data_IF_442795608094
#
_entry.id   IF_442795608094
#
_cell.length_a   1.000
_cell.length_b   1.000
_cell.length_c   1.000
_cell.angle_alpha   90.00
_cell.angle_beta   90.00
_cell.angle_gamma   90.00
#
_symmetry.space_group_name_H-M   'P 1'
#
loop_
_entity.id
_entity.type
_entity.pdbx_description
1 polymer ?
#
# COMPACT_ATOMS: atom_id res chain seq x y z
N UNK A 1 -0.25 -15.01 -3.95
CA UNK A 1 0.48 -14.62 -4.83
C UNK A 1 0.41 -15.75 -6.02
N UNK A 2 -0.15 -14.96 -7.30
CA UNK A 2 -0.17 -15.88 -8.49
C UNK A 2 0.87 -15.39 -9.67
N UNK A 3 1.20 -16.39 -10.50
CA UNK A 3 2.07 -16.32 -11.39
C UNK A 3 2.27 -15.20 -12.05
N UNK A 4 0.96 -14.87 -12.73
CA UNK A 4 0.54 -13.12 -13.57
C UNK A 4 1.00 -12.16 -12.21
N UNK A 5 0.99 -11.89 -10.91
CA UNK A 5 0.59 -11.03 -9.98
C UNK A 5 2.61 -11.01 -9.78
N UNK A 6 2.74 -12.42 -9.74
CA UNK A 6 4.16 -12.05 -9.28
C UNK A 6 5.19 -11.72 -10.33
N UNK A 7 5.16 -11.63 -11.86
CA UNK A 7 5.37 -10.58 -12.89
C UNK A 7 5.45 -9.34 -12.53
N UNK A 8 4.49 -8.58 -11.31
CA UNK A 8 4.97 -7.18 -11.40
C UNK A 8 6.25 -6.80 -10.25
N UNK A 9 6.89 -8.44 -10.26
CA UNK A 9 7.90 -7.79 -8.61
C UNK A 9 9.52 -8.08 -10.15
N UNK A 10 10.00 -7.26 -8.92
CA UNK A 10 11.74 -7.13 -9.37
C UNK A 10 12.72 -7.23 -8.40
N UNK A 11 13.81 -8.06 -8.40
CA UNK A 11 14.85 -8.17 -7.92
C UNK A 11 15.62 -7.16 -7.14
N UNK A 12 15.33 -7.37 -5.94
CA UNK A 12 16.31 -6.19 -5.13
C UNK A 12 17.56 -5.91 -5.09
N UNK A 13 18.15 -7.10 -5.79
CA UNK A 13 19.77 -6.98 -6.04
C UNK A 13 20.64 -6.56 -6.97
N UNK A 14 19.61 -7.41 -8.41
CA UNK A 14 19.91 -7.26 -9.54
C UNK A 14 18.90 -6.33 -10.56
N UNK A 15 17.54 -5.59 -10.30
CA UNK A 15 16.79 -5.23 -10.83
C UNK A 15 16.06 -6.03 -11.86
N UNK A 16 16.21 -6.98 -11.90
CA UNK A 16 16.00 -8.01 -13.19
C UNK A 16 14.47 -8.49 -12.30
N UNK A 17 13.38 -8.41 -13.55
CA UNK A 17 12.18 -9.81 -13.52
C UNK A 17 11.91 -10.82 -12.27
N UNK A 18 11.25 -11.06 -11.24
CA UNK A 18 11.28 -12.17 -10.94
C UNK A 18 10.03 -12.93 -11.33
N UNK A 19 10.37 -14.64 -11.37
CA UNK A 19 9.17 -15.13 -11.88
C UNK A 19 9.05 -16.26 -10.68
N UNK A 20 7.72 -16.95 -10.29
CA UNK A 20 7.34 -17.75 -9.96
C UNK A 20 7.70 -19.26 -9.93
N UNK A 21 8.26 -19.41 -8.89
CA UNK A 21 8.76 -20.96 -9.72
C UNK A 21 8.40 -21.80 -7.95
N UNK A 22 7.72 -22.74 -7.91
CA UNK A 22 7.13 -23.52 -7.12
C UNK A 22 6.63 -22.13 -5.79
N UNK A 23 7.33 -22.16 -4.77
CA UNK A 23 7.28 -21.26 -3.70
C UNK A 23 8.84 -20.47 -3.87
N UNK A 24 8.97 -20.04 -5.02
CA UNK A 24 10.45 -19.18 -4.68
C UNK A 24 10.23 -18.39 -6.28
N UNK A 25 10.61 -17.34 -5.91
CA UNK A 25 10.46 -16.18 -6.76
C UNK A 25 11.92 -16.08 -7.09
N UNK A 26 12.25 -16.14 -8.74
CA UNK A 26 13.79 -16.35 -9.04
C UNK A 26 14.06 -15.19 -10.46
N UNK A 27 15.29 -14.77 -10.58
CA UNK A 27 15.71 -14.09 -11.59
C UNK A 27 16.33 -14.73 -12.42
N UNK A 28 16.70 -14.41 -13.92
CA UNK A 28 17.85 -14.91 -14.30
C UNK A 28 19.14 -14.76 -14.17
N UNK A 29 19.62 -14.15 -12.84
CA UNK A 29 20.66 -14.19 -12.06
C UNK A 29 21.25 -14.91 -11.26
N UNK A 30 19.76 -15.93 -11.48
CA UNK A 30 20.06 -17.41 -10.06
C UNK A 30 19.75 -16.61 -8.88
N UNK A 31 19.48 -14.88 -8.47
CA UNK A 31 19.24 -15.00 -7.33
C UNK A 31 17.54 -15.54 -7.07
N UNK A 32 17.52 -15.73 -5.66
CA UNK A 32 15.93 -16.28 -5.07
C UNK A 32 15.24 -16.02 -4.03
N UNK A 33 14.28 -16.15 -4.14
CA UNK A 33 13.49 -15.34 -2.51
C UNK A 33 12.54 -16.32 -2.47
N UNK A 34 12.69 -17.13 -1.08
CA UNK A 34 11.05 -18.10 -0.91
C UNK A 34 10.23 -17.35 -0.09
N UNK A 35 8.72 -17.74 -0.52
CA UNK A 35 7.71 -17.38 -0.35
C UNK A 35 7.69 -17.39 1.43
N UNK A 36 7.03 -16.97 2.03
CA UNK A 36 6.51 -17.46 3.73
C UNK A 36 5.83 -17.98 3.39
N UNK A 37 5.06 -18.80 4.71
CA UNK A 37 3.87 -20.02 4.37
C UNK A 37 2.27 -18.75 4.09
N UNK A 38 2.43 -18.03 4.15
CA UNK A 38 1.14 -17.54 4.00
C UNK A 38 1.15 -16.34 2.66
N UNK A 39 2.02 -16.90 1.67
CA UNK A 39 2.30 -16.64 0.40
C UNK A 39 3.19 -14.83 -0.02
N UNK A 40 3.81 -14.69 0.76
CA UNK A 40 4.51 -13.15 0.53
C UNK A 40 6.05 -13.43 0.65
N UNK A 41 6.55 -12.63 -0.34
CA UNK A 41 8.08 -12.62 -0.53
C UNK A 41 8.38 -11.28 0.47
N UNK A 42 10.07 -11.82 1.16
CA UNK A 42 10.99 -10.99 1.82
C UNK A 42 11.69 -10.05 0.96
N UNK A 43 11.13 -8.92 0.13
CA UNK A 43 12.41 -8.25 -1.10
C UNK A 43 13.25 -6.76 0.04
N UNK A 44 12.74 -6.39 0.55
CA UNK A 44 13.52 -5.29 1.31
C UNK A 44 15.26 -5.47 1.30
N UNK A 45 15.93 -4.97 1.00
CA UNK A 45 17.68 -4.96 0.65
C UNK A 45 18.18 -5.18 2.20
N UNK A 46 18.89 -5.91 2.54
CA UNK A 46 19.53 -5.90 4.02
C UNK A 46 20.45 -4.84 3.88
N UNK A 47 20.63 -4.11 3.17
CA UNK A 47 21.63 -2.55 3.40
C UNK A 47 20.00 -1.14 3.68
N UNK A 48 18.99 -1.41 3.11
CA UNK A 48 17.89 -1.06 3.65
C UNK A 48 17.07 -0.69 4.70
N UNK A 49 17.61 -1.58 5.85
CA UNK A 49 17.18 -1.94 6.65
C UNK A 49 17.90 -1.15 7.68
N UNK A 50 17.57 0.05 8.50
CA UNK A 50 17.63 0.87 9.52
C UNK A 50 17.35 0.01 10.51
N UNK A 51 16.53 -0.63 10.90
CA UNK A 51 16.11 -1.10 12.61
C UNK A 51 15.84 -2.83 12.33
N UNK A 52 16.05 -3.39 13.31
CA UNK A 52 15.14 -4.23 13.28
C UNK A 52 14.21 -4.88 12.68
N UNK A 53 13.30 -4.26 13.22
CA UNK A 53 11.77 -5.08 12.24
C UNK A 53 11.18 -3.30 12.10
N UNK A 54 11.47 -2.93 10.88
CA UNK A 54 11.20 -1.41 10.21
C UNK A 54 9.66 -1.48 9.93
N UNK A 55 8.96 -0.32 10.01
CA UNK A 55 7.60 -0.20 9.69
C UNK A 55 6.82 -0.39 10.94
N UNK A 56 5.42 -0.73 11.07
CA UNK A 56 4.22 -0.56 12.04
C UNK A 56 4.70 -1.70 13.09
N UNK A 57 5.24 -1.66 14.40
CA UNK A 57 4.57 -2.47 15.21
C UNK A 57 3.30 -3.59 15.40
N UNK A 58 3.61 -5.08 15.70
CA UNK A 58 2.37 -5.86 15.79
C UNK A 58 1.39 -4.97 16.76
N UNK A 59 1.33 -4.56 17.37
CA UNK A 59 0.44 -4.27 18.31
C UNK A 59 -0.59 -3.06 17.25
N UNK A 60 0.37 -2.01 16.52
CA UNK A 60 -0.49 -0.94 16.18
C UNK A 60 -1.35 -1.89 14.86
N UNK A 61 -0.43 -2.48 13.95
CA UNK A 61 -1.11 -3.38 12.61
C UNK A 61 -2.45 -3.72 12.85
N UNK A 62 -2.43 -4.65 14.81
CA UNK A 62 -3.85 -5.23 14.58
C UNK A 62 -4.64 -4.14 15.08
N UNK A 63 -4.17 -3.53 16.06
CA UNK A 63 -4.99 -2.07 16.00
C UNK A 63 -5.83 -1.32 14.83
N UNK A 64 -5.26 -1.05 13.78
CA UNK A 64 -5.17 -0.47 12.48
C UNK A 64 -6.38 -1.45 12.04
N UNK A 65 -6.05 -2.76 11.98
CA UNK A 65 -6.65 -3.71 11.43
C UNK A 65 -8.44 -3.69 11.94
N UNK A 66 -8.68 -3.57 13.20
CA UNK A 66 -9.95 -4.15 14.25
C UNK A 66 -10.20 -2.97 13.64
N UNK A 67 -9.78 -1.75 13.63
CA UNK A 67 -10.68 -0.27 13.57
C UNK A 67 -11.04 -0.16 11.82
N UNK A 68 -10.20 -0.03 10.95
CA UNK A 68 -10.82 -0.94 9.71
C UNK A 68 -11.48 -1.60 9.07
N UNK A 69 -11.96 -2.77 10.24
CA UNK A 69 -12.49 -3.48 9.85
C UNK A 69 -14.03 -3.42 10.54
N UNK A 70 -14.21 -2.92 11.55
CA UNK A 70 -15.26 -2.06 11.87
C UNK A 70 -15.91 -1.39 11.21
N UNK A 71 -15.00 -0.69 9.76
CA UNK A 71 -15.43 0.34 8.93
C UNK A 71 -15.62 1.42 9.23
N UNK A 72 -14.97 1.95 10.12
CA UNK A 72 -14.86 3.17 10.03
C UNK A 72 -14.28 4.06 8.87
N UNK A 73 -13.57 3.57 8.10
CA UNK A 73 -12.92 3.93 6.98
C UNK A 73 -13.78 3.83 5.62
N UNK A 74 -14.99 3.09 5.87
CA UNK A 74 -15.62 2.79 4.84
C UNK A 74 -16.20 3.94 3.72
N UNK A 75 -16.44 5.01 3.61
CA UNK A 75 -16.59 6.13 2.96
C UNK A 75 -15.13 6.25 2.06
N UNK A 76 -14.31 6.27 2.15
CA UNK A 76 -12.89 6.72 1.86
C UNK A 76 -12.85 5.41 1.24
N UNK A 77 -12.94 4.08 1.63
CA UNK A 77 -12.65 2.82 0.85
C UNK A 77 -13.55 2.87 -0.67
N UNK A 78 -14.82 3.18 -0.31
CA UNK A 78 -16.01 3.40 -1.75
C UNK A 78 -15.46 4.28 -2.38
N UNK A 79 -15.02 5.75 -1.86
CA UNK A 79 -14.04 6.97 -2.89
C UNK A 79 -13.19 6.04 -3.80
N UNK A 80 -12.10 5.89 -2.71
CA UNK A 80 -10.74 5.12 -3.68
C UNK A 80 -11.25 3.89 -4.90
N UNK A 81 -12.55 3.15 -4.47
CA UNK A 81 -13.14 1.93 -5.43
C UNK A 81 -13.44 3.10 -6.93
N UNK A 82 -14.34 3.71 -6.71
CA UNK A 82 -15.36 4.88 -7.70
C UNK A 82 -14.05 5.56 -8.34
N UNK A 83 -12.97 5.88 -7.65
CA UNK A 83 -11.92 6.65 -8.20
C UNK A 83 -11.47 5.59 -9.31
N UNK A 84 -11.16 4.10 -8.72
CA UNK A 84 -10.30 3.49 -9.21
C UNK A 84 -11.06 2.77 -10.20
N UNK A 85 -12.29 2.92 -10.68
CA UNK A 85 -13.38 2.22 -11.82
C UNK A 85 -13.56 2.99 -12.90
N UNK A 86 -13.03 4.34 -12.40
CA UNK A 86 -12.74 5.17 -13.63
C UNK A 86 -11.66 5.44 -14.49
N UNK A 87 -10.88 4.15 -13.85
CA UNK A 87 -8.99 4.34 -14.47
C UNK A 87 -9.03 3.27 -15.33
N UNK A 88 -7.95 3.02 -15.78
CA UNK A 88 -7.14 1.83 -15.99
C UNK A 88 -6.81 1.00 -14.91
N UNK A 89 -7.20 0.03 -14.93
CA UNK A 89 -6.83 -0.87 -13.41
C UNK A 89 -6.95 -2.12 -13.55
N UNK A 90 -5.78 -2.29 -14.80
CA UNK A 90 -6.25 -3.97 -15.00
C UNK A 90 -4.68 -4.39 -14.10
N UNK A 91 -3.49 -3.44 -14.11
CA UNK A 91 -2.50 -3.42 -13.09
C UNK A 91 -2.67 -2.65 -12.00
N UNK A 92 -2.74 -3.19 -10.71
CA UNK A 92 -2.47 -2.53 -9.69
C UNK A 92 -1.08 -2.42 -8.94
N UNK A 93 -0.84 -1.38 -8.27
CA UNK A 93 0.49 -1.52 -7.39
C UNK A 93 -0.18 -0.70 -6.12
N UNK A 94 0.07 -1.05 -4.97
CA UNK A 94 -0.16 -0.16 -3.49
C UNK A 94 1.05 -0.29 -2.76
N UNK A 95 1.48 0.93 -2.47
CA UNK A 95 2.75 1.43 -2.09
C UNK A 95 2.37 1.86 -0.57
N UNK A 96 2.86 0.89 0.06
CA UNK A 96 2.37 0.58 1.77
C UNK A 96 0.95 0.51 2.05
N UNK A 97 0.72 -0.57 1.82
CA UNK A 97 -0.47 -1.41 1.47
C UNK A 97 -0.93 -2.12 3.47
N UNK A 98 0.02 -1.89 4.09
CA UNK A 98 -0.44 -2.05 5.62
C UNK A 98 -1.12 -3.64 5.66
N UNK A 99 -1.67 -4.27 6.44
CA UNK A 99 -2.64 -5.14 6.85
C UNK A 99 -3.45 -5.85 5.53
N UNK A 100 -3.76 -4.94 4.34
CA UNK A 100 -4.64 -5.42 3.03
C UNK A 100 -6.05 -5.29 3.16
N UNK A 101 -6.46 -4.40 4.00
CA UNK A 101 -7.69 -4.09 4.08
C UNK A 101 -8.61 -3.06 2.94
N UNK A 102 -7.43 -2.21 2.64
CA UNK A 102 -8.08 -1.20 1.33
C UNK A 102 -7.76 -2.56 -0.15
N UNK A 103 -6.72 -3.19 0.06
CA UNK A 103 -6.72 -4.17 -1.16
C UNK A 103 -7.43 -4.85 -1.59
N UNK A 104 -8.17 -5.86 -0.49
CA UNK A 104 -8.87 -6.38 -0.60
C UNK A 104 -10.42 -6.00 -1.05
N UNK A 105 -10.80 -5.03 -0.03
CA UNK A 105 -12.06 -4.12 -0.73
C UNK A 105 -11.72 -3.40 -1.96
N UNK A 106 -10.82 -3.40 -2.17
CA UNK A 106 -10.71 -2.65 -3.82
C UNK A 106 -10.70 -3.77 -4.80
N UNK A 107 -9.75 -5.17 -4.81
CA UNK A 107 -10.16 -6.37 -5.14
C UNK A 107 -10.98 -6.82 -5.27
N UNK A 108 -12.00 -6.73 -4.39
CA UNK A 108 -13.95 -7.19 -5.29
C UNK A 108 -14.47 -6.10 -5.30
N UNK A 109 -14.32 -4.88 -5.29
CA UNK A 109 -14.85 -3.97 -6.48
C UNK A 109 -14.47 -3.80 -7.94
N UNK A 110 -13.46 -4.45 -7.50
CA UNK A 110 -13.24 -3.86 -9.24
C UNK A 110 -13.22 -4.86 -10.42
N UNK A 111 -13.14 -6.11 -9.66
CA UNK A 111 -13.24 -7.72 -10.06
C UNK A 111 -12.20 -8.09 -10.19
N UNK A 112 -11.13 -8.37 -9.26
CA UNK A 112 -10.01 -8.92 -9.48
C UNK A 112 -9.15 -8.58 -10.52
N UNK A 113 -8.48 -7.32 -10.04
CA UNK A 113 -7.25 -6.88 -11.15
C UNK A 113 -6.17 -7.46 -10.30
N UNK A 114 -5.30 -7.31 -11.51
CA UNK A 114 -3.80 -7.82 -10.92
C UNK A 114 -3.19 -6.91 -10.03
N UNK A 115 -3.12 -7.67 -8.54
CA UNK A 115 -2.38 -6.33 -7.70
C UNK A 115 -0.81 -7.07 -6.96
N UNK A 116 -0.38 -6.03 -7.07
CA UNK A 116 0.97 -5.92 -6.17
C UNK A 116 0.77 -4.86 -4.93
N UNK A 117 1.63 -5.53 -4.03
CA UNK A 117 1.28 -4.28 -3.23
C UNK A 117 2.52 -4.56 -1.90
N UNK A 118 2.85 -3.92 -1.60
CA UNK A 118 4.23 -3.98 -0.37
C UNK A 118 4.08 -2.64 0.53
N UNK A 119 5.00 -3.66 1.83
CA UNK A 119 4.92 -2.79 2.99
C UNK A 119 6.32 -3.11 3.87
N UNK A 120 6.56 -1.64 4.30
CA UNK A 120 7.88 -2.35 5.34
C UNK A 120 7.54 -2.96 6.27
N UNK A 121 6.01 -3.59 7.16
CA UNK A 121 5.88 -3.97 7.94
C UNK A 121 5.78 -5.89 7.70
N UNK A 122 6.66 -6.38 8.25
CA UNK A 122 6.48 -7.86 7.81
C UNK A 122 5.05 -8.23 8.45
N UNK A 123 4.53 -7.93 9.88
CA UNK A 123 3.24 -8.16 10.26
C UNK A 123 2.24 -7.45 9.31
N UNK A 124 2.36 -6.68 8.79
CA UNK A 124 0.96 -6.17 8.15
C UNK A 124 1.21 -7.03 6.95
N UNK A 125 2.31 -7.35 5.95
CA UNK A 125 2.30 -7.89 4.40
C UNK A 125 1.44 -9.39 5.02
N UNK A 126 2.30 -9.80 6.21
CA UNK A 126 1.59 -10.92 6.96
C UNK A 126 0.13 -11.64 6.62
N UNK A 127 -0.36 -10.52 7.07
CA UNK A 127 -2.03 -10.23 7.39
C UNK A 127 -2.67 -10.10 5.75
N UNK A 128 -2.00 -8.89 5.02
CA UNK A 128 -2.30 -8.54 3.72
C UNK A 128 -2.67 -10.33 3.00
N UNK A 129 -1.23 -10.89 2.82
CA UNK A 129 -0.61 -12.11 1.81
C UNK A 129 -1.60 -13.18 2.64
N UNK A 130 -2.66 -13.33 3.98
CA UNK A 130 -3.68 -14.12 4.03
C UNK A 130 -5.10 -13.72 3.59
N UNK A 131 -5.50 -12.46 3.82
CA UNK A 131 -6.29 -11.95 3.43
C UNK A 131 -6.92 -11.63 1.83
N UNK A 132 -6.03 -11.77 1.33
CA UNK A 132 -5.72 -11.82 -0.27
C UNK A 132 -5.09 -12.11 -0.98
N UNK A 133 -4.70 -14.07 -0.72
CA UNK A 133 -3.69 -15.29 -1.48
C UNK A 133 -3.37 -14.68 -2.72
N UNK A 134 -4.49 -14.08 -3.90
CA UNK A 134 -4.51 -14.04 -4.94
C UNK A 134 -3.44 -12.64 -5.48
N UNK A 135 -3.02 -11.94 -4.54
CA UNK A 135 -2.22 -10.65 -4.98
C UNK A 135 -1.11 -11.05 -4.45
N UNK A 136 0.33 -10.15 -4.90
CA UNK A 136 1.62 -10.41 -5.22
C UNK A 136 2.08 -9.22 -3.97
N UNK A 137 1.71 -9.92 -2.48
CA UNK A 137 2.54 -8.58 -1.23
C UNK A 137 3.58 -9.38 -1.64
N UNK A 138 4.70 -8.06 -0.28
CA UNK A 138 5.99 -8.37 -0.38
C UNK A 138 6.55 -7.54 0.46
N UNK A 139 7.57 -7.80 1.57
CA UNK A 139 7.89 -6.91 2.53
C UNK A 139 9.14 -5.98 1.32
N UNK A 140 8.82 -4.54 1.57
CA UNK A 140 9.54 -3.94 0.42
C UNK A 140 9.42 -2.53 1.14
N UNK A 141 10.10 -1.53 0.48
CA UNK A 141 9.83 0.26 1.00
C UNK A 141 9.42 1.19 -0.42
N UNK A 142 9.08 1.93 -0.39
CA UNK A 142 8.79 3.19 -1.32
C UNK A 142 9.71 3.99 -2.23
N UNK A 143 10.66 3.56 -1.38
CA UNK A 143 11.80 4.31 -1.95
C UNK A 143 12.92 3.66 -2.54
N UNK A 144 13.23 2.35 -2.39
CA UNK A 144 13.41 0.94 -3.13
C UNK A 144 12.59 -0.01 -3.86
N UNK A 145 11.23 0.44 -4.44
CA UNK A 145 10.31 -0.36 -4.71
C UNK A 145 10.20 -1.61 -5.10
N UNK A 146 9.66 -3.02 -4.78
CA UNK A 146 10.33 -4.27 -5.43
C UNK A 146 9.37 -4.36 -6.27
N UNK A 147 9.01 -3.33 -7.26
CA UNK A 147 7.99 -3.57 -8.56
C UNK A 147 9.07 -3.03 -9.79
N UNK A 148 8.42 -3.82 -10.76
CA UNK A 148 8.71 -3.72 -12.18
C UNK A 148 8.74 -2.00 -12.79
N UNK A 149 9.43 -2.00 -13.59
CA UNK A 149 9.27 -0.39 -14.17
C UNK A 149 8.23 -0.46 -15.50
N UNK A 150 7.35 0.37 -15.54
CA UNK A 150 6.17 0.31 -16.14
C UNK A 150 5.33 -0.57 -16.29
N UNK A 151 4.80 -1.02 -15.42
CA UNK A 151 4.28 -2.20 -14.93
C UNK A 151 2.43 -1.79 -14.53
N UNK A 152 2.76 -0.80 -13.57
CA UNK A 152 0.86 -0.32 -13.20
C UNK A 152 0.18 0.48 -13.66
N UNK A 153 -0.97 0.17 -13.86
CA UNK A 153 -2.18 1.24 -14.88
C UNK A 153 -2.68 2.14 -13.68
N UNK A 154 -2.44 1.73 -12.58
CA UNK A 154 -2.40 2.43 -11.10
C UNK A 154 -1.63 2.38 -10.46
N UNK A 155 -1.04 2.97 -9.57
CA UNK A 155 -0.70 3.40 -8.41
C UNK A 155 -1.22 4.06 -7.58
N UNK A 156 -1.88 3.35 -6.18
CA UNK A 156 -2.28 3.81 -4.52
C UNK A 156 -0.69 4.09 -3.70
N UNK A 157 -1.67 4.81 -3.11
CA UNK A 157 -0.26 5.21 -1.90
C UNK A 157 -1.37 6.01 -0.71
N UNK A 158 -1.87 4.89 -0.16
CA UNK A 158 -2.26 5.74 0.95
C UNK A 158 -2.16 5.83 2.22
N UNK A 159 -1.94 6.81 2.58
CA UNK A 159 -1.52 7.45 4.08
C UNK A 159 0.03 7.04 3.94
N UNK A 160 0.51 6.93 3.47
CA UNK A 160 2.36 6.38 2.68
C UNK A 160 2.94 7.87 2.41
N UNK A 161 4.50 7.62 2.79
CA UNK A 161 5.37 8.43 2.38
C UNK A 161 5.07 8.33 0.29
N UNK A 162 5.39 9.27 0.27
CA UNK A 162 5.40 10.40 -1.30
C UNK A 162 7.34 9.52 -1.73
N UNK A 163 6.99 8.95 -2.79
CA UNK A 163 8.57 8.28 -3.35
C UNK A 163 8.82 8.34 -4.91
N UNK A 164 8.27 10.04 -5.00
CA UNK A 164 7.77 10.54 -6.50
C UNK A 164 8.21 9.75 -7.71
N UNK A 165 10.11 9.23 -8.01
CA UNK A 165 11.07 8.75 -8.97
C UNK A 165 10.73 7.18 -8.76
N UNK A 166 10.14 6.84 -7.59
CA UNK A 166 10.07 5.48 -7.55
C UNK A 166 8.49 5.32 -8.52
N UNK A 167 7.32 5.68 -8.02
CA UNK A 167 5.88 6.16 -8.36
C UNK A 167 6.41 6.36 -9.95
N UNK A 168 6.88 7.22 -10.08
CA UNK A 168 6.92 7.72 -11.56
C UNK A 168 7.22 6.56 -12.48
N UNK A 169 8.69 5.31 -12.40
CA UNK A 169 9.15 4.36 -12.85
C UNK A 169 7.98 3.20 -12.71
N UNK A 170 7.44 3.04 -12.03
CA UNK A 170 6.65 1.73 -11.87
C UNK A 170 5.29 2.23 -12.46
N UNK A 171 4.64 3.05 -12.93
CA UNK A 171 3.52 3.50 -13.77
C UNK A 171 4.35 3.52 -15.33
N UNK A 172 3.41 2.82 -15.99
CA UNK A 172 3.31 2.70 -17.76
C UNK A 172 3.33 4.28 -17.77
N UNK A 173 3.77 4.75 -18.95
CA UNK A 173 3.06 6.10 -19.59
C UNK A 173 1.54 6.07 -19.89
N UNK A 174 0.97 7.06 -19.12
CA UNK A 174 -0.24 7.72 -19.20
C UNK A 174 -1.19 6.84 -18.02
N UNK A 175 0.10 5.99 -17.23
CA UNK A 175 -0.47 5.49 -15.98
C UNK A 175 -1.05 6.81 -14.50
N UNK A 176 -1.98 6.36 -13.54
CA UNK A 176 -2.40 7.03 -12.64
C UNK A 176 -1.95 6.83 -11.38
N UNK A 177 -1.40 7.97 -10.49
CA UNK A 177 -1.63 7.60 -9.24
C UNK A 177 -2.66 8.32 -8.29
N UNK A 178 -2.85 7.33 -7.38
CA UNK A 178 -4.14 7.90 -6.45
C UNK A 178 -3.19 8.26 -5.47
N UNK A 179 -3.27 9.23 -4.81
CA UNK A 179 -2.57 9.59 -3.25
C UNK A 179 -2.80 10.45 -2.06
N UNK A 180 -3.86 9.01 -1.29
CA UNK A 180 -4.78 9.79 -0.77
C UNK A 180 -3.53 10.04 0.99
N UNK A 181 -4.23 11.84 1.34
CA UNK A 181 -3.83 12.39 2.15
C UNK A 181 -4.45 12.70 3.47
N UNK A 182 -4.18 12.60 4.57
CA UNK A 182 -5.18 13.61 5.77
C UNK A 182 -5.29 14.93 5.43
N UNK A 183 -6.58 15.28 5.61
CA UNK A 183 -7.04 16.62 5.63
C UNK A 183 -6.59 17.51 6.61
N UNK A 184 -6.03 18.95 6.51
CA UNK A 184 -5.98 19.62 8.01
C UNK A 184 -6.60 18.92 9.14
N UNK A 185 -8.24 19.37 9.27
CA UNK A 185 -9.08 18.60 10.16
C UNK A 185 -9.11 17.16 10.24
N UNK A 186 -8.10 16.13 9.40
CA UNK A 186 -8.45 15.01 9.77
C UNK A 186 -8.09 14.26 11.40
N UNK A 187 -9.21 13.44 11.95
CA UNK A 187 -8.94 13.16 13.35
C UNK A 187 -9.04 14.61 14.32
N UNK A 188 -9.34 15.77 14.10
CA UNK A 188 -9.02 17.05 15.04
C UNK A 188 -9.82 16.72 15.95
N UNK A 189 -11.24 16.63 16.14
CA UNK A 189 -11.78 16.00 17.22
C UNK A 189 -10.91 14.86 18.18
N UNK A 190 -10.43 14.29 17.72
CA UNK A 190 -9.81 13.41 18.67
C UNK A 190 -8.37 13.87 18.66
N UNK A 191 -7.93 14.38 18.54
CA UNK A 191 -6.87 15.69 18.71
C UNK A 191 -7.22 16.48 20.09
N UNK A 192 -8.63 16.94 19.73
CA UNK A 192 -9.24 18.02 21.10
C UNK A 192 -9.11 17.30 22.56
N UNK A 193 -9.41 16.23 22.32
CA UNK A 193 -9.30 15.00 23.47
C UNK A 193 -8.07 14.88 24.11
N UNK A 194 -7.08 14.48 23.30
CA UNK A 194 -5.79 13.83 23.32
C UNK A 194 -4.43 14.84 23.72
N UNK A 195 -4.69 16.04 23.22
CA UNK A 195 -3.80 17.09 23.07
C UNK A 195 -4.06 18.41 24.12
N UNK A 196 -3.28 18.76 24.91
CA UNK A 196 -3.82 20.20 25.30
C UNK A 196 -3.91 21.08 24.42
N UNK A 197 -2.80 21.23 23.51
CA UNK A 197 -2.97 22.11 22.48
C UNK A 197 -2.74 21.55 20.84
N UNK A 198 -4.83 21.15 20.52
CA UNK A 198 -4.74 20.26 19.26
C UNK A 198 -4.01 21.24 17.68
N UNK A 199 -3.84 20.69 16.84
CA UNK A 199 -2.98 21.19 16.06
C UNK A 199 -3.51 20.29 14.54
N UNK A 200 -3.72 21.47 13.40
CA UNK A 200 -4.10 20.39 12.21
C UNK A 200 -2.74 19.97 11.97
N UNK A 201 -3.23 19.29 10.84
CA UNK A 201 -2.06 18.36 10.02
C UNK A 201 -1.55 19.73 9.01
N UNK A 202 -0.61 19.55 8.41
CA UNK A 202 0.16 20.23 7.66
C UNK A 202 -0.73 19.46 5.97
N UNK A 203 -0.84 20.18 5.10
CA UNK A 203 -1.40 20.27 3.82
C UNK A 203 -0.36 19.55 2.81
N UNK A 204 -0.63 18.96 2.38
CA UNK A 204 0.41 18.21 1.49
C UNK A 204 0.04 19.48 -0.26
N UNK A 205 1.54 19.21 -0.60
CA UNK A 205 1.38 19.69 -2.21
C UNK A 205 0.94 18.69 -2.75
N UNK A 206 0.13 19.43 -4.42
CA UNK A 206 -0.04 18.55 -5.22
C UNK A 206 0.59 18.47 -6.36
N UNK A 207 1.96 19.21 -6.24
CA UNK A 207 2.79 18.90 -7.57
C UNK A 207 3.85 18.21 -7.24
N UNK A 208 3.83 16.75 -8.03
CA UNK A 208 5.40 16.54 -7.50
C UNK A 208 5.59 16.42 -9.37
N UNK A 209 7.56 15.67 -9.07
CA UNK A 209 8.06 15.61 -10.40
C UNK A 209 7.59 14.26 -10.78
N UNK A 210 7.22 14.61 -12.42
CA UNK A 210 6.93 13.54 -12.93
C UNK A 210 5.50 13.11 -13.01
N UNK A 211 4.88 13.79 -12.32
CA UNK A 211 3.51 13.57 -12.24
C UNK A 211 2.78 15.37 -12.91
N UNK A 212 1.69 15.40 -13.80
CA UNK A 212 0.75 16.07 -13.99
C UNK A 212 -0.80 15.91 -12.75
N UNK A 213 -0.74 16.91 -12.06
CA UNK A 213 -2.38 16.76 -11.26
C UNK A 213 -3.33 17.34 -12.23
N UNK A 214 -4.22 16.42 -11.58
CA UNK A 214 -5.62 15.92 -12.46
C UNK A 214 -7.07 16.54 -11.82
N UNK A 215 -6.92 16.15 -10.09
CA UNK A 215 -7.79 16.54 -9.58
C UNK A 215 -7.91 16.28 -8.15
N UNK A 216 -8.89 16.84 -6.97
CA UNK A 216 -8.62 16.24 -6.10
C UNK A 216 -9.49 16.10 -5.58
N UNK A 217 -10.38 14.68 -4.88
CA UNK A 217 -11.30 14.72 -4.21
C UNK A 217 -11.71 14.67 -2.77
N UNK A 218 -12.23 15.06 -2.13
CA UNK A 218 -12.84 15.20 -0.37
C UNK A 218 -13.40 13.99 -0.09
N UNK A 219 -12.82 12.97 0.96
CA UNK A 219 -14.24 11.97 0.99
C UNK A 219 -13.99 12.12 2.97
N UNK A 220 -15.28 12.80 3.33
CA UNK A 220 -15.35 13.31 4.76
C UNK A 220 -16.26 12.04 5.51
N UNK A 221 -16.19 11.82 6.56
CA UNK A 221 -17.00 10.82 7.28
C UNK A 221 -17.07 11.28 9.15
N UNK A 222 -17.70 11.62 9.68
CA UNK A 222 -18.22 11.70 11.08
C UNK A 222 -18.11 10.65 11.70
N UNK A 223 -17.46 9.92 12.67
CA UNK A 223 -17.39 8.85 13.13
C UNK A 223 -17.29 8.87 14.90
N UNK A 224 -18.28 8.14 15.58
CA UNK A 224 -18.74 8.24 17.25
C UNK A 224 -17.95 7.33 17.66
N UNK A 225 -17.03 7.50 18.73
CA UNK A 225 -15.61 6.50 18.99
C UNK A 225 -15.89 6.56 20.44
N UNK A 226 -15.95 5.17 20.75
CA UNK A 226 -16.38 4.89 22.43
C UNK A 226 -15.73 3.82 22.68
N UNK A 227 -15.27 4.11 24.13
CA UNK A 227 -14.84 2.64 25.04
C UNK A 227 -12.88 2.85 24.10
N UNK A 228 -12.61 1.15 23.82
CA UNK A 228 -11.76 0.89 22.96
C UNK A 228 -11.12 1.11 22.00
N UNK A 229 -11.94 1.44 21.32
CA UNK A 229 -11.79 2.25 19.87
C UNK A 229 -11.20 3.42 20.01
N UNK A 230 -11.24 4.16 20.90
CA UNK A 230 -10.16 5.14 21.33
C UNK A 230 -8.92 5.36 21.40
N UNK A 231 -8.74 4.20 22.25
CA UNK A 231 -7.34 4.04 22.50
C UNK A 231 -6.36 2.87 21.35
N UNK A 232 -7.54 2.60 19.92
CA UNK A 232 -6.36 1.87 19.44
C UNK A 232 -6.33 2.74 18.12
#
# INVERSE_FOLDING_TARGET
>A
MTPATAAALRCPVCGGPLLLTGRSLRCAKAHSFDLAKEGYAYLLPMQKKHTADPGDGKAMVRARRAFLSAGHYAPLMQTLAELCAALPHAHIVDAGCGEGSYDKYLYDALNGPQLAAFDLSKEAVRLAAKLLPEAAFCVGGSFCAPVRDGWADLLLNIFSPMAEAEFARMLRPGGHLIYAVPTARHLFGLKEVLYEHPYENEVRQTEYDGFTFVKAVESEAVLTLEGQSVQD
#
